data_IF_679253101166
#
_entry.id   IF_679253101166
#
_cell.length_a   1.000
_cell.length_b   1.000
_cell.length_c   1.000
_cell.angle_alpha   90.00
_cell.angle_beta   90.00
_cell.angle_gamma   90.00
#
_symmetry.space_group_name_H-M   'P 1'
#
loop_
_entity.id
_entity.type
_entity.pdbx_description
1 polymer ?
#
# COMPACT_ATOMS: atom_id res chain seq x y z
N UNK A 1 9.92 -16.37 27.42
CA UNK A 1 9.56 -14.94 28.36
C UNK A 1 8.19 -14.12 27.49
N UNK A 2 6.82 -14.20 28.45
CA UNK A 2 5.87 -13.53 27.50
C UNK A 2 5.94 -12.05 27.45
N UNK A 3 5.81 -11.66 26.24
CA UNK A 3 5.76 -10.10 25.91
C UNK A 3 4.18 -9.37 26.01
N UNK A 4 4.40 -8.85 27.24
CA UNK A 4 2.88 -8.40 27.41
C UNK A 4 2.53 -7.08 26.71
N UNK A 5 3.57 -6.39 26.03
CA UNK A 5 3.19 -5.28 24.86
C UNK A 5 2.61 -5.77 23.87
N UNK A 6 3.40 -6.75 23.24
CA UNK A 6 2.95 -7.04 21.83
C UNK A 6 1.73 -7.90 22.30
N UNK A 7 1.20 -8.59 23.36
CA UNK A 7 -0.37 -8.75 23.71
C UNK A 7 -0.90 -7.92 23.70
N UNK A 8 -1.00 -7.16 24.45
CA UNK A 8 -1.69 -6.10 24.81
C UNK A 8 -1.99 -5.57 23.87
N UNK A 9 -1.35 -5.15 22.21
CA UNK A 9 -1.76 -4.55 21.35
C UNK A 9 -2.95 -5.18 20.43
N UNK A 10 -3.05 -6.78 20.84
CA UNK A 10 -4.19 -6.81 20.47
C UNK A 10 -6.04 -7.14 20.97
N UNK A 11 -5.61 -5.66 22.14
CA UNK A 11 -6.53 -5.60 22.36
C UNK A 11 -7.69 -4.62 21.27
N UNK A 12 -8.63 -4.39 21.15
CA UNK A 12 -9.38 -3.87 20.02
C UNK A 12 -9.86 -2.05 20.92
N UNK A 13 -9.03 -2.06 21.73
CA UNK A 13 -8.93 -0.56 22.54
C UNK A 13 -7.73 0.07 22.52
N UNK A 14 -7.11 1.13 22.52
CA UNK A 14 -5.75 1.54 23.01
C UNK A 14 -5.32 3.30 22.78
N UNK A 15 -5.17 3.86 24.02
CA UNK A 15 -4.34 4.71 24.59
C UNK A 15 -4.44 5.18 25.59
N UNK A 16 -3.10 5.48 26.20
CA UNK A 16 -2.47 4.89 27.20
C UNK A 16 -3.17 3.97 28.38
N UNK A 17 -2.94 2.58 28.51
CA UNK A 17 -3.08 1.96 30.24
C UNK A 17 -2.86 1.18 29.89
N UNK A 18 -1.30 0.51 29.59
CA UNK A 18 -0.43 -0.59 29.99
C UNK A 18 -0.64 -0.86 31.86
N UNK A 19 -1.69 -1.88 31.81
CA UNK A 19 -2.03 -1.73 33.88
C UNK A 19 -1.69 -3.13 34.34
N UNK A 20 -0.91 -3.62 33.48
CA UNK A 20 -0.23 -5.04 34.15
C UNK A 20 1.63 -5.32 33.65
N UNK A 21 2.12 -5.43 35.12
CA UNK A 21 3.77 -4.82 35.39
C UNK A 21 4.26 -6.27 34.83
N UNK A 22 4.10 -7.34 35.46
CA UNK A 22 4.58 -8.81 35.06
C UNK A 22 3.38 -10.07 35.48
N UNK A 23 4.14 -11.08 34.81
CA UNK A 23 2.94 -12.48 34.95
C UNK A 23 3.84 -13.13 35.80
N UNK A 24 3.05 -13.63 37.26
CA UNK A 24 4.06 -14.17 38.29
C UNK A 24 3.64 -15.60 37.58
N UNK A 25 2.45 -16.12 37.86
CA UNK A 25 1.96 -18.24 37.16
C UNK A 25 1.41 -17.58 35.90
N UNK A 26 1.27 -18.91 35.20
CA UNK A 26 0.76 -18.86 33.97
C UNK A 26 0.51 -21.13 33.52
N UNK A 27 -0.97 -20.99 33.63
CA UNK A 27 -1.34 -22.51 33.42
C UNK A 27 -1.80 -21.93 32.08
N UNK A 28 -1.35 -22.30 30.93
CA UNK A 28 -2.24 -21.98 28.99
C UNK A 28 -3.10 -22.46 29.28
N UNK A 29 -4.47 -21.19 28.85
CA UNK A 29 -5.87 -21.89 28.72
C UNK A 29 -6.43 -22.29 29.67
N UNK A 30 -6.13 -22.10 31.14
CA UNK A 30 -6.62 -22.48 32.25
C UNK A 30 -6.52 -21.17 33.61
N UNK A 31 -5.41 -20.55 33.61
CA UNK A 31 -5.17 -19.98 34.68
C UNK A 31 -3.60 -19.06 34.24
N UNK A 32 -4.19 -17.66 34.75
CA UNK A 32 -3.26 -16.62 34.89
C UNK A 32 -2.59 -15.63 35.99
N UNK A 33 -1.43 -15.66 36.54
CA UNK A 33 -1.40 -14.69 37.58
C UNK A 33 -0.71 -13.61 37.00
N UNK A 34 -0.93 -12.53 37.63
CA UNK A 34 -0.47 -11.33 37.10
C UNK A 34 -0.34 -10.31 38.59
N UNK A 35 0.62 -8.95 38.33
CA UNK A 35 0.60 -8.24 39.30
C UNK A 35 0.43 -6.42 38.82
N UNK A 36 0.05 -5.59 39.17
CA UNK A 36 -0.25 -4.46 39.39
C UNK A 36 0.59 -3.51 40.40
N UNK A 37 1.30 -2.85 40.16
CA UNK A 37 2.38 -1.94 41.43
C UNK A 37 1.43 -0.75 41.37
N UNK A 38 0.68 -0.14 42.37
CA UNK A 38 -0.52 1.37 42.59
C UNK A 38 0.75 2.07 42.94
N UNK A 39 1.14 3.14 41.97
CA UNK A 39 2.13 4.26 42.04
C UNK A 39 1.30 4.94 41.98
N UNK A 40 1.99 6.21 42.78
CA UNK A 40 1.03 7.69 43.05
C UNK A 40 1.90 8.73 41.66
N UNK A 41 2.33 8.17 40.60
CA UNK A 41 2.29 8.73 39.30
C UNK A 41 1.58 8.27 38.28
N UNK A 42 0.61 7.07 38.82
CA UNK A 42 -0.34 7.37 37.77
C UNK A 42 -1.01 7.86 37.68
N UNK A 43 -1.25 8.61 36.29
CA UNK A 43 -2.22 9.88 35.54
C UNK A 43 -3.17 10.04 36.47
N UNK A 44 -3.75 9.13 36.44
CA UNK A 44 -5.07 9.01 36.94
C UNK A 44 -5.45 9.45 38.15
N UNK A 45 -4.67 9.36 39.47
CA UNK A 45 -4.23 9.78 40.83
C UNK A 45 -4.27 11.59 40.99
N UNK A 46 -3.74 12.34 39.68
CA UNK A 46 -3.84 13.69 39.81
C UNK A 46 -5.55 14.48 39.97
N UNK A 47 -5.77 13.43 39.19
CA UNK A 47 -7.65 13.93 39.33
C UNK A 47 -8.37 13.15 40.25
N UNK A 48 -8.34 12.26 40.87
CA UNK A 48 -9.10 11.34 41.46
C UNK A 48 -8.79 11.04 42.56
N UNK A 49 -9.96 11.91 43.46
CA UNK A 49 -9.65 12.43 44.89
C UNK A 49 -8.60 13.32 45.89
N UNK A 50 -8.65 13.90 45.47
CA UNK A 50 -7.65 15.09 46.25
C UNK A 50 -7.17 14.80 47.31
N UNK A 51 -6.14 14.27 47.63
CA UNK A 51 -6.04 14.35 49.70
C UNK A 51 -6.25 12.76 50.05
N UNK A 52 -7.18 12.06 48.64
CA UNK A 52 -7.26 10.49 49.38
C UNK A 52 -7.07 9.66 48.06
N UNK A 53 -6.21 9.46 47.58
CA UNK A 53 -5.43 9.01 45.89
C UNK A 53 -5.94 7.22 46.34
N UNK A 54 -7.59 7.36 45.54
CA UNK A 54 -7.69 5.75 45.34
C UNK A 54 -7.84 5.81 43.97
N UNK A 55 -7.50 4.08 44.03
CA UNK A 55 -7.19 3.22 42.23
C UNK A 55 -9.07 3.32 42.11
N UNK A 56 -9.29 3.78 40.88
CA UNK A 56 -10.68 3.28 40.67
C UNK A 56 -11.14 1.72 40.06
N UNK A 57 -11.89 1.47 40.45
CA UNK A 57 -12.85 -0.05 40.69
C UNK A 57 -12.54 -0.33 39.04
N UNK A 58 -13.24 1.07 38.14
CA UNK A 58 -13.13 0.39 36.52
C UNK A 58 -11.67 0.62 36.34
N UNK A 59 -10.61 1.03 36.74
CA UNK A 59 -9.30 0.47 36.40
C UNK A 59 -8.71 -1.38 36.91
N UNK A 60 -9.05 -1.25 37.69
CA UNK A 60 -8.91 -2.59 38.50
C UNK A 60 -10.06 -3.90 37.53
N UNK A 61 -10.89 -3.43 37.48
CA UNK A 61 -11.70 -4.38 36.11
C UNK A 61 -10.93 -3.86 34.54
N UNK A 62 -10.37 -3.59 34.58
CA UNK A 62 -9.39 -3.06 33.05
C UNK A 62 -8.15 -3.92 33.23
N UNK A 63 -7.40 -3.95 34.76
CA UNK A 63 -6.16 -4.63 34.64
C UNK A 63 -6.40 -6.08 34.78
N UNK A 64 -7.81 -6.65 35.13
CA UNK A 64 -8.45 -7.84 35.29
C UNK A 64 -8.79 -8.24 33.96
N UNK A 65 -8.88 -7.43 32.95
CA UNK A 65 -9.07 -7.63 31.60
C UNK A 65 -7.82 -7.82 30.68
N UNK A 66 -7.30 -6.52 30.87
CA UNK A 66 -5.96 -6.92 30.26
C UNK A 66 -5.12 -8.48 30.77
N UNK A 67 -5.18 -9.07 31.88
CA UNK A 67 -4.89 -10.25 32.20
C UNK A 67 -5.38 -11.52 31.83
N UNK A 68 -6.78 -11.11 31.42
CA UNK A 68 -7.94 -12.47 31.05
C UNK A 68 -7.39 -12.57 29.56
N UNK A 69 -7.37 -11.20 28.63
CA UNK A 69 -6.94 -11.21 26.91
C UNK A 69 -5.18 -12.24 27.17
N UNK A 70 -4.47 -12.00 27.66
CA UNK A 70 -3.00 -12.35 27.88
C UNK A 70 -3.31 -13.97 27.95
N UNK A 71 -3.96 -14.35 29.00
CA UNK A 71 -4.23 -15.70 28.87
C UNK A 71 -5.49 -16.35 27.87
N UNK A 72 -6.16 -15.91 27.15
CA UNK A 72 -6.87 -16.24 25.84
C UNK A 72 -5.64 -16.41 24.86
N UNK A 73 -5.10 -15.05 24.29
CA UNK A 73 -3.93 -15.32 23.38
C UNK A 73 -2.95 -15.80 23.70
N UNK A 74 -2.46 -16.70 24.60
CA UNK A 74 -1.57 -17.35 25.12
C UNK A 74 -2.08 -19.07 25.23
N UNK A 75 -3.20 -19.48 24.64
CA UNK A 75 -3.99 -20.54 25.08
C UNK A 75 -3.23 -21.45 23.69
N UNK A 76 -3.51 -22.61 23.55
CA UNK A 76 -2.89 -23.81 22.48
C UNK A 76 -4.05 -23.14 21.30
N UNK A 77 -3.73 -23.41 20.04
CA UNK A 77 -4.43 -23.07 18.84
C UNK A 77 -5.13 -21.65 18.43
N UNK A 78 -4.62 -20.84 19.76
CA UNK A 78 -5.23 -19.53 19.23
C UNK A 78 -4.85 -18.72 17.91
N UNK A 79 -6.07 -18.51 17.19
CA UNK A 79 -5.25 -17.77 15.75
C UNK A 79 -4.61 -16.40 16.19
N UNK A 80 -2.96 -16.05 15.51
CA UNK A 80 -1.98 -15.55 15.12
C UNK A 80 -2.54 -13.91 15.34
N UNK A 81 -3.83 -13.89 14.60
CA UNK A 81 -4.62 -12.43 14.13
C UNK A 81 -5.40 -12.35 15.21
N UNK A 82 -5.87 -13.15 16.39
CA UNK A 82 -7.22 -12.76 17.16
C UNK A 82 -6.74 -11.21 17.76
N UNK A 83 -7.54 -10.78 17.95
CA UNK A 83 -7.94 -9.95 19.04
C UNK A 83 -9.24 -10.03 19.79
N UNK A 84 -8.84 -9.54 21.17
CA UNK A 84 -9.83 -9.39 22.18
C UNK A 84 -10.32 -8.41 22.49
N UNK A 85 -11.75 -8.09 22.96
CA UNK A 85 -12.19 -7.02 23.72
C UNK A 85 -13.26 -7.40 25.22
N UNK A 86 -13.26 -6.37 25.73
CA UNK A 86 -14.46 -6.43 27.07
C UNK A 86 -15.35 -6.29 26.09
N UNK A 87 -16.39 -7.81 26.85
CA UNK A 87 -18.09 -7.14 25.98
C UNK A 87 -18.95 -6.86 27.09
N UNK A 88 -18.71 -7.62 28.41
CA UNK A 88 -19.34 -7.34 29.36
C UNK A 88 -18.63 -7.50 30.97
N UNK A 89 -19.08 -6.74 31.43
CA UNK A 89 -18.90 -7.45 33.42
C UNK A 89 -19.68 -7.77 34.22
N UNK A 90 -19.96 -8.55 34.86
CA UNK A 90 -20.71 -9.40 35.64
C UNK A 90 -20.63 -9.39 37.16
N UNK A 91 -21.48 -8.78 38.12
CA UNK A 91 -21.36 -9.06 39.59
C UNK A 91 -19.82 -8.52 40.10
N UNK A 92 -19.88 -7.63 39.16
CA UNK A 92 -18.33 -6.77 39.84
C UNK A 92 -18.54 -6.13 41.39
N UNK A 93 -17.92 -6.39 42.53
CA UNK A 93 -17.81 -6.34 43.47
C UNK A 93 -16.23 -5.85 43.65
N UNK A 94 -16.13 -4.01 44.53
CA UNK A 94 -15.24 -3.38 44.92
C UNK A 94 -15.56 -3.67 46.97
N UNK A 95 -14.02 -4.34 47.45
CA UNK A 95 -14.63 -5.14 48.60
C UNK A 95 -13.79 -3.53 49.34
N UNK A 96 -12.70 -3.26 49.04
CA UNK A 96 -11.41 -2.20 49.56
C UNK A 96 -11.40 -1.40 48.59
N UNK A 97 -10.59 -0.02 49.46
CA UNK A 97 -10.15 1.24 48.57
C UNK A 97 -8.54 0.61 48.71
N UNK A 98 -8.15 0.77 47.15
CA UNK A 98 -6.74 0.50 46.58
C UNK A 98 -6.35 1.73 46.36
N UNK A 99 -4.91 2.23 46.97
CA UNK A 99 -3.67 3.38 46.88
C UNK A 99 -2.65 3.43 46.65
N UNK A 100 -1.82 4.34 46.48
CA UNK A 100 -0.32 3.76 46.23
C UNK A 100 0.34 3.49 47.19
N UNK A 101 0.87 2.67 46.62
CA UNK A 101 1.86 1.37 47.65
C UNK A 101 1.33 0.04 47.62
N UNK A 102 0.12 -0.04 46.98
CA UNK A 102 -0.30 -1.13 47.27
C UNK A 102 0.19 -2.00 46.18
N UNK A 103 0.34 -3.61 46.20
CA UNK A 103 0.44 -4.22 45.11
C UNK A 103 -0.94 -5.14 44.58
N UNK A 104 -1.48 -5.25 43.62
CA UNK A 104 -2.26 -5.70 43.18
C UNK A 104 -2.02 -6.86 42.77
N UNK A 105 -2.41 -8.14 42.91
CA UNK A 105 -2.51 -10.21 42.52
C UNK A 105 -3.73 -9.74 42.24
N UNK A 106 -3.50 -10.16 40.66
CA UNK A 106 -4.31 -9.98 39.68
C UNK A 106 -4.86 -11.60 39.39
N UNK A 107 -5.56 -12.46 39.52
CA UNK A 107 -6.04 -13.67 39.12
C UNK A 107 -6.56 -14.21 38.26
N UNK A 108 -6.63 -14.58 37.17
CA UNK A 108 -7.68 -15.08 36.35
C UNK A 108 -8.21 -16.82 36.19
N UNK A 109 -9.37 -16.90 35.79
CA UNK A 109 -9.45 -18.28 35.52
C UNK A 109 -10.07 -18.45 34.11
N UNK A 110 -10.01 -19.56 33.19
CA UNK A 110 -11.07 -19.56 32.29
C UNK A 110 -11.81 -20.12 32.51
N UNK A 111 -13.61 -20.15 32.44
CA UNK A 111 -14.42 -20.83 32.38
C UNK A 111 -14.84 -21.30 30.74
N UNK A 112 -16.18 -21.88 30.90
CA UNK A 112 -16.47 -22.06 29.27
C UNK A 112 -16.62 -20.85 28.19
N UNK A 113 -16.01 -21.51 26.85
CA UNK A 113 -15.90 -20.99 25.67
C UNK A 113 -17.16 -21.29 24.37
N UNK A 114 -17.56 -20.19 24.02
CA UNK A 114 -18.43 -20.91 22.80
C UNK A 114 -17.94 -19.83 21.42
N UNK A 115 -17.73 -20.27 20.36
CA UNK A 115 -16.92 -19.67 19.15
C UNK A 115 -16.80 -18.54 19.70
N UNK A 116 -17.22 -17.04 19.50
CA UNK A 116 -16.13 -15.53 19.09
C UNK A 116 -16.15 -15.08 21.10
N UNK A 117 -16.65 -15.92 22.21
CA UNK A 117 -16.42 -15.72 23.39
C UNK A 117 -16.22 -16.21 24.49
N UNK A 118 -15.64 -15.81 25.40
CA UNK A 118 -14.91 -16.29 26.83
C UNK A 118 -15.55 -15.69 27.91
N UNK A 119 -15.71 -16.35 28.95
CA UNK A 119 -15.65 -16.42 30.38
C UNK A 119 -14.69 -16.23 31.06
N UNK A 120 -14.32 -15.44 31.76
CA UNK A 120 -13.13 -15.47 32.50
C UNK A 120 -13.46 -14.96 34.04
N UNK A 121 -13.31 -15.84 34.92
CA UNK A 121 -13.46 -15.72 36.60
C UNK A 121 -12.43 -14.65 37.11
N UNK A 122 -12.42 -13.16 37.41
CA UNK A 122 -11.38 -12.27 37.69
C UNK A 122 -11.18 -11.96 39.56
N UNK A 123 -10.47 -12.12 39.88
CA UNK A 123 -10.16 -11.58 41.32
C UNK A 123 -8.95 -10.75 41.50
N UNK A 124 -8.88 -9.75 42.31
CA UNK A 124 -8.31 -9.01 42.55
C UNK A 124 -7.66 -9.18 44.22
N UNK A 125 -6.50 -8.81 44.51
CA UNK A 125 -5.96 -8.93 46.33
C UNK A 125 -4.70 -7.79 46.32
N UNK A 126 -4.95 -7.56 47.51
CA UNK A 126 -3.78 -6.89 47.76
C UNK A 126 -3.85 -7.89 49.42
N UNK A 127 -2.16 -8.32 49.25
CA UNK A 127 -1.92 -9.12 50.26
C UNK A 127 -2.90 -10.59 50.04
N UNK A 128 -3.61 -10.81 51.51
CA UNK A 128 -4.56 -11.91 51.42
C UNK A 128 -6.24 -11.62 51.05
N UNK A 129 -6.36 -10.40 51.20
CA UNK A 129 -7.58 -9.80 50.87
C UNK A 129 -8.50 -9.53 49.49
N UNK A 130 -9.39 -9.89 49.54
CA UNK A 130 -10.20 -9.77 47.37
C UNK A 130 -9.97 -8.37 48.05
N UNK A 131 -10.24 -7.07 46.95
CA UNK A 131 -10.55 -6.02 46.94
C UNK A 131 -11.42 -5.61 45.58
N UNK A 132 -11.33 -6.22 44.51
CA UNK A 132 -12.31 -6.55 44.00
C UNK A 132 -12.30 -8.33 42.97
N UNK A 133 -13.65 -8.28 42.54
CA UNK A 133 -13.81 -9.55 42.12
C UNK A 133 -15.10 -9.29 40.67
N UNK A 134 -14.92 -10.03 40.02
CA UNK A 134 -15.99 -10.14 39.05
C UNK A 134 -15.96 -11.37 37.84
N UNK A 135 -16.94 -11.12 37.51
CA UNK A 135 -16.78 -12.41 35.73
C UNK A 135 -16.87 -11.72 34.51
N UNK A 136 -15.79 -11.57 33.73
CA UNK A 136 -15.51 -11.14 32.22
C UNK A 136 -16.27 -11.64 31.55
N UNK A 137 -16.56 -11.18 30.29
CA UNK A 137 -17.35 -11.62 28.79
C UNK A 137 -16.24 -10.89 28.21
N UNK A 138 -15.64 -11.31 27.35
CA UNK A 138 -14.50 -11.36 26.37
C UNK A 138 -14.73 -11.54 25.00
N UNK A 139 -15.01 -11.29 24.47
CA UNK A 139 -15.14 -10.83 22.46
C UNK A 139 -13.65 -11.52 22.11
N UNK A 140 -13.69 -12.48 21.19
CA UNK A 140 -12.74 -12.95 20.24
C UNK A 140 -13.35 -12.41 18.45
N UNK A 141 -12.30 -11.54 18.35
CA UNK A 141 -12.51 -11.20 16.76
C UNK A 141 -11.41 -11.68 15.84
N UNK A 142 -10.94 -12.32 14.45
CA UNK A 142 -9.99 -11.69 13.94
C UNK A 142 -9.66 -10.74 13.70
N UNK A 143 -8.28 -10.10 14.00
CA UNK A 143 -7.87 -8.60 13.53
C UNK A 143 -7.83 -8.36 12.45
N UNK A 144 -8.65 -7.73 11.97
CA UNK A 144 -9.50 -6.65 10.97
C UNK A 144 -8.50 -6.33 9.93
N UNK A 145 -7.33 -5.76 10.37
CA UNK A 145 -6.16 -4.91 9.97
C UNK A 145 -4.63 -5.31 10.56
N UNK A 146 -3.83 -5.38 9.60
CA UNK A 146 -2.43 -5.53 9.89
C UNK A 146 -1.97 -4.15 9.57
N UNK A 147 -1.93 -2.92 10.31
CA UNK A 147 -1.25 -1.43 10.22
C UNK A 147 0.05 -1.26 10.92
N UNK A 148 1.51 -0.86 10.13
CA UNK A 148 2.29 -0.91 10.30
C UNK A 148 2.43 0.42 11.33
N UNK A 149 3.07 0.36 12.49
CA UNK A 149 2.96 1.50 13.86
C UNK A 149 3.85 3.25 12.82
N UNK A 150 4.15 2.71 11.53
CA UNK A 150 4.99 4.26 11.03
C UNK A 150 3.81 4.67 9.54
N UNK A 151 2.92 4.06 9.81
CA UNK A 151 1.74 4.14 8.65
C UNK A 151 0.79 5.22 9.38
N UNK A 152 1.03 6.11 8.72
CA UNK A 152 -0.22 7.61 8.63
C UNK A 152 -1.36 7.23 7.93
N UNK A 153 -2.78 6.71 9.45
CA UNK A 153 -4.02 6.71 8.32
C UNK A 153 -4.83 7.40 9.09
N UNK A 154 -5.69 8.40 8.24
CA UNK A 154 -6.66 9.30 8.60
C UNK A 154 -7.58 8.26 9.71
N UNK A 155 -8.22 8.73 10.66
CA UNK A 155 -9.20 8.25 11.60
C UNK A 155 -10.77 7.82 11.09
N UNK A 156 -10.89 8.87 9.50
CA UNK A 156 -12.14 8.44 8.90
C UNK A 156 -12.33 7.51 7.73
N UNK A 157 -10.77 7.53 7.52
CA UNK A 157 -10.37 6.21 6.29
C UNK A 157 -11.06 4.67 6.40
N UNK A 158 -12.06 4.34 6.12
CA UNK A 158 -12.52 2.67 5.68
C UNK A 158 -11.06 1.73 5.20
N UNK A 159 -10.59 0.57 6.03
CA UNK A 159 -9.86 -0.18 6.08
C UNK A 159 -10.73 -1.51 6.07
N UNK A 160 -10.76 -2.54 4.66
CA UNK A 160 -11.15 -3.60 5.05
C UNK A 160 -10.47 -5.03 5.70
N UNK A 161 -11.32 -6.18 5.89
CA UNK A 161 -10.49 -6.83 6.98
C UNK A 161 -9.75 -7.66 6.24
N UNK A 162 -8.58 -7.82 6.40
CA UNK A 162 -7.33 -8.71 6.19
C UNK A 162 -6.49 -7.83 5.53
N UNK A 163 -6.83 -6.49 5.70
CA UNK A 163 -5.93 -5.47 4.69
C UNK A 163 -4.73 -5.39 5.67
N UNK A 164 -3.54 -5.34 4.60
CA UNK A 164 -1.96 -4.57 5.39
C UNK A 164 -2.08 -3.46 4.76
N UNK A 165 -1.06 -3.06 5.67
CA UNK A 165 -0.84 -1.29 5.42
C UNK A 165 0.94 -1.12 6.00
N UNK A 166 1.92 -0.86 4.86
CA UNK A 166 3.33 -0.78 5.31
C UNK A 166 3.78 0.24 5.92
N UNK A 167 4.97 0.40 6.39
CA UNK A 167 5.72 1.50 7.07
C UNK A 167 5.75 2.87 6.49
N UNK A 168 5.26 3.85 6.72
CA UNK A 168 5.53 5.10 6.08
C UNK A 168 4.43 5.35 4.93
N UNK A 169 3.27 4.62 4.87
CA UNK A 169 2.17 4.50 4.16
C UNK A 169 1.15 5.32 5.00
N UNK A 170 0.77 6.25 3.31
CA UNK A 170 0.09 7.34 4.21
C UNK A 170 -1.57 7.06 3.31
N UNK A 171 -2.81 7.08 4.40
CA UNK A 171 -3.92 6.70 3.75
C UNK A 171 -4.99 8.30 4.10
N UNK A 172 -5.51 8.86 2.93
CA UNK A 172 -6.12 9.88 3.09
C UNK A 172 -7.62 9.46 4.03
N UNK A 173 -8.39 11.23 4.74
CA UNK A 173 -9.54 10.87 5.25
C UNK A 173 -11.05 10.36 4.83
N UNK A 174 -11.00 10.32 2.90
CA UNK A 174 -12.26 9.91 2.40
C UNK A 174 -11.92 8.52 1.37
N UNK A 175 -10.68 7.56 1.78
CA UNK A 175 -10.61 6.46 1.49
C UNK A 175 -11.03 5.71 1.75
N UNK A 176 -11.55 4.54 1.03
CA UNK A 176 -11.90 3.22 1.64
C UNK A 176 -11.74 2.11 0.49
N UNK A 177 -10.94 1.44 1.66
CA UNK A 177 -10.12 0.04 1.14
C UNK A 177 -10.96 -1.06 0.96
N UNK A 178 -10.86 -1.85 0.62
CA UNK A 178 -11.83 -3.37 0.73
C UNK A 178 -10.95 -4.10 1.43
N UNK A 179 -11.23 -5.41 1.21
CA UNK A 179 -10.61 -6.63 2.43
C UNK A 179 -9.29 -7.58 1.58
N UNK A 180 -8.62 -7.64 2.49
CA UNK A 180 -7.37 -8.63 2.10
C UNK A 180 -6.30 -7.85 1.17
N UNK A 181 -6.60 -6.16 0.78
CA UNK A 181 -5.66 -5.50 0.29
C UNK A 181 -4.16 -5.24 0.90
N UNK A 182 -3.09 -5.29 -0.05
CA UNK A 182 -1.93 -4.73 0.64
C UNK A 182 -1.45 -3.41 -0.02
N UNK A 183 -0.98 -2.66 1.05
CA UNK A 183 -0.53 -1.28 0.91
C UNK A 183 0.86 -1.58 1.17
N UNK A 184 1.98 -1.11 -0.08
CA UNK A 184 3.38 -1.23 0.06
C UNK A 184 3.72 0.54 1.09
N UNK A 185 5.11 -0.04 1.50
CA UNK A 185 5.97 1.26 2.14
C UNK A 185 5.87 2.52 1.57
N UNK A 186 5.68 3.70 2.43
CA UNK A 186 5.50 4.98 1.25
C UNK A 186 4.89 5.55 0.64
N UNK A 187 3.72 4.30 -0.10
CA UNK A 187 2.81 4.58 -0.57
C UNK A 187 1.37 5.61 -0.38
N UNK A 188 1.05 5.99 -1.10
CA UNK A 188 0.04 7.51 -0.36
C UNK A 188 -1.17 6.95 -1.54
N UNK A 189 -2.15 6.91 -0.49
CA UNK A 189 -3.57 6.67 -1.03
C UNK A 189 -4.72 8.13 -0.21
N UNK A 190 -5.03 8.70 -1.39
CA UNK A 190 -6.08 10.05 -0.67
C UNK A 190 -6.84 10.39 -1.64
N UNK A 191 -7.91 11.41 -1.18
CA UNK A 191 -8.41 11.66 -2.19
C UNK A 191 -10.06 10.94 -1.90
N UNK A 192 -11.16 11.30 -2.97
CA UNK A 192 -12.38 10.44 -2.69
C UNK A 192 -12.24 9.38 -3.50
N UNK A 193 -11.68 8.28 -3.12
CA UNK A 193 -10.81 6.75 -3.38
C UNK A 193 -11.30 5.65 -2.95
N UNK A 194 -12.52 5.05 -3.55
CA UNK A 194 -13.00 3.76 -3.31
C UNK A 194 -11.44 2.22 -4.32
N UNK A 195 -11.11 1.28 -3.66
CA UNK A 195 -10.79 0.29 -3.64
C UNK A 195 -11.35 -0.85 -3.37
N UNK A 196 -11.39 -1.66 -4.29
CA UNK A 196 -11.91 -3.36 -4.08
C UNK A 196 -10.96 -4.16 -3.60
N UNK A 197 -11.68 -5.40 -2.93
CA UNK A 197 -11.08 -6.58 -2.57
C UNK A 197 -9.90 -6.71 -3.18
N UNK A 198 -8.55 -7.70 -2.11
CA UNK A 198 -7.42 -8.01 -2.79
C UNK A 198 -5.96 -6.90 -3.87
N UNK A 199 -6.83 -5.92 -3.94
CA UNK A 199 -5.64 -5.14 -4.29
C UNK A 199 -4.41 -4.80 -3.91
N UNK A 200 -3.29 -4.92 -4.67
CA UNK A 200 -1.90 -4.49 -4.10
C UNK A 200 -1.51 -3.36 -4.60
N UNK A 201 -1.21 -2.70 -4.02
CA UNK A 201 -0.31 -1.16 -4.50
C UNK A 201 1.50 -1.29 -3.79
N UNK A 202 2.15 -1.51 -4.83
CA UNK A 202 3.63 -1.33 -3.93
C UNK A 202 4.19 -0.13 -3.62
N UNK A 203 5.30 -0.04 -3.22
CA UNK A 203 5.74 1.01 -2.32
C UNK A 203 5.84 2.12 -3.74
N UNK A 204 5.97 3.46 -3.13
CA UNK A 204 5.56 4.84 -3.54
C UNK A 204 5.06 5.00 -5.02
N UNK A 205 3.73 4.21 -4.39
CA UNK A 205 2.64 4.73 -5.80
C UNK A 205 2.13 5.59 -4.74
N UNK A 206 1.04 6.32 -6.08
CA UNK A 206 0.29 7.67 -5.82
C UNK A 206 -0.92 7.53 -6.29
N UNK A 207 -1.72 7.36 -5.24
CA UNK A 207 -3.42 7.05 -6.20
C UNK A 207 -4.51 7.58 -5.31
N UNK A 208 -5.22 7.99 -6.19
CA UNK A 208 -6.26 9.36 -5.65
C UNK A 208 -6.22 10.31 -5.80
N UNK A 209 -4.43 10.96 -6.47
CA UNK A 209 -4.27 12.35 -5.96
C UNK A 209 -4.49 13.36 -7.03
N UNK A 210 -4.79 14.62 -6.38
CA UNK A 210 -5.61 15.66 -7.28
C UNK A 210 -5.21 15.46 -8.93
N UNK A 211 -5.83 16.15 -9.63
CA UNK A 211 -5.55 15.37 -11.14
C UNK A 211 -4.46 16.92 -11.74
N UNK A 212 -3.72 16.60 -12.91
CA UNK A 212 -2.61 17.52 -13.45
C UNK A 212 -3.11 18.53 -14.39
N UNK A 213 -4.75 18.50 -14.08
CA UNK A 213 -5.42 19.25 -15.27
C UNK A 213 -5.25 20.60 -14.43
N UNK A 214 -4.84 21.67 -14.96
CA UNK A 214 -4.96 23.16 -14.79
C UNK A 214 -6.18 23.77 -14.55
N UNK A 215 -7.38 23.12 -15.46
CA UNK A 215 -8.39 23.52 -14.48
C UNK A 215 -9.22 23.33 -13.60
N UNK A 216 -8.30 22.32 -12.45
CA UNK A 216 -8.90 21.84 -11.40
C UNK A 216 -8.56 23.11 -10.54
N UNK A 217 -10.19 23.04 -9.60
CA UNK A 217 -10.34 23.77 -8.37
C UNK A 217 -10.09 23.39 -7.26
N UNK A 218 -9.96 22.29 -7.09
CA UNK A 218 -9.91 21.28 -5.88
C UNK A 218 -11.41 21.00 -5.29
N UNK A 219 -12.35 20.60 -6.64
CA UNK A 219 -13.62 20.21 -6.44
C UNK A 219 -13.28 18.74 -6.29
N UNK A 220 -14.85 17.96 -5.64
CA UNK A 220 -14.84 16.99 -5.31
C UNK A 220 -14.92 15.90 -6.05
N UNK A 221 -13.94 15.70 -6.16
CA UNK A 221 -13.84 14.03 -7.49
C UNK A 221 -13.44 13.28 -6.87
N UNK A 222 -14.06 12.10 -7.97
CA UNK A 222 -13.48 10.58 -7.84
C UNK A 222 -12.40 9.51 -7.74
N UNK A 223 -11.96 8.82 -7.27
CA UNK A 223 -11.45 7.39 -8.15
C UNK A 223 -12.03 6.12 -7.61
N UNK A 224 -12.26 5.65 -8.47
CA UNK A 224 -13.02 4.06 -8.26
C UNK A 224 -12.36 2.94 -8.87
N UNK A 225 -12.06 1.89 -8.15
CA UNK A 225 -10.92 1.00 -8.56
C UNK A 225 -11.85 -0.17 -8.29
N UNK A 226 -11.92 -1.02 -9.09
CA UNK A 226 -12.09 -2.71 -8.52
C UNK A 226 -11.14 -3.35 -7.93
N UNK A 227 -11.56 -4.52 -8.14
CA UNK A 227 -10.53 -5.21 -7.44
C UNK A 227 -9.54 -6.44 -7.81
N UNK A 228 -8.87 -6.56 -6.49
CA UNK A 228 -7.79 -7.53 -7.07
C UNK A 228 -6.53 -7.03 -8.62
N UNK A 229 -6.62 -5.96 -8.56
CA UNK A 229 -5.70 -4.81 -8.79
C UNK A 229 -4.19 -4.99 -8.41
N UNK A 230 -2.82 -4.84 -9.43
CA UNK A 230 -1.48 -5.05 -8.79
C UNK A 230 -0.53 -3.51 -9.54
N UNK A 231 -1.16 -2.68 -8.35
CA UNK A 231 0.01 -1.34 -8.51
C UNK A 231 1.11 -1.34 -8.41
N UNK A 232 1.98 -1.65 -9.17
CA UNK A 232 3.57 -1.50 -8.69
C UNK A 232 4.34 -0.15 -8.38
N UNK A 233 5.71 -0.53 -8.04
CA UNK A 233 6.29 0.97 -7.73
C UNK A 233 6.33 2.07 -8.46
N UNK A 234 5.67 3.58 -8.42
CA UNK A 234 6.03 4.82 -8.61
C UNK A 234 4.76 4.62 -9.59
N UNK A 235 3.75 4.04 -9.87
CA UNK A 235 2.34 4.17 -10.42
C UNK A 235 1.79 5.66 -9.69
N UNK A 236 1.44 5.89 -10.87
CA UNK A 236 0.68 7.42 -10.20
C UNK A 236 -1.08 7.34 -11.33
N UNK A 237 -1.97 7.42 -10.10
CA UNK A 237 -3.50 7.41 -10.58
C UNK A 237 -4.25 8.64 -10.35
N UNK A 238 -4.93 9.19 -11.22
CA UNK A 238 -5.17 10.60 -10.89
C UNK A 238 -6.83 10.60 -10.40
N UNK A 239 -7.51 11.27 -9.70
CA UNK A 239 -9.20 11.29 -9.73
C UNK A 239 -9.40 12.04 -10.86
N UNK A 240 -10.66 12.10 -10.92
CA UNK A 240 -11.60 12.85 -12.02
C UNK A 240 -11.67 14.33 -11.99
N UNK A 241 -11.95 15.31 -13.03
CA UNK A 241 -12.27 16.54 -13.00
C UNK A 241 -13.69 17.05 -12.88
N UNK A 242 -14.48 18.51 -12.91
CA UNK A 242 -15.79 18.66 -12.59
C UNK A 242 -15.99 18.39 -14.26
N UNK A 243 -15.11 18.92 -15.25
CA UNK A 243 -15.27 19.06 -16.40
C UNK A 243 -15.77 17.66 -17.11
N UNK A 244 -14.94 16.71 -16.67
CA UNK A 244 -14.71 14.98 -17.37
C UNK A 244 -15.58 14.66 -17.13
N UNK A 245 -16.54 14.56 -15.82
CA UNK A 245 -17.28 13.64 -15.68
C UNK A 245 -17.15 12.97 -14.36
N UNK A 246 -16.20 13.76 -13.43
CA UNK A 246 -15.94 14.05 -11.97
C UNK A 246 -15.25 12.79 -11.53
N UNK A 247 -14.81 12.01 -12.37
CA UNK A 247 -14.44 10.11 -11.75
C UNK A 247 -13.67 9.73 -12.72
N UNK A 248 -12.36 8.91 -12.26
CA UNK A 248 -11.89 7.89 -13.04
C UNK A 248 -11.96 6.41 -12.35
N UNK A 249 -11.82 5.74 -13.32
CA UNK A 249 -12.60 4.25 -13.23
C UNK A 249 -11.60 3.42 -13.70
N UNK A 250 -11.26 2.33 -12.57
CA UNK A 250 -10.40 1.33 -12.94
C UNK A 250 -11.19 0.20 -12.68
N UNK A 251 -11.27 -1.11 -13.71
CA UNK A 251 -12.15 -2.17 -13.49
C UNK A 251 -11.24 -3.34 -12.58
N UNK A 252 -11.47 -4.63 -12.91
CA UNK A 252 -11.29 -5.62 -11.85
C UNK A 252 -9.48 -6.51 -12.81
N UNK A 253 -8.46 -7.04 -11.56
CA UNK A 253 -7.51 -7.63 -11.91
C UNK A 253 -7.03 -7.17 -13.43
N UNK A 254 -6.37 -6.37 -13.70
CA UNK A 254 -5.29 -5.17 -13.66
C UNK A 254 -4.27 -5.06 -13.66
N UNK A 255 -3.52 -5.57 -13.96
CA UNK A 255 -1.45 -5.16 -13.79
C UNK A 255 -1.08 -3.82 -14.46
N UNK A 256 -0.30 -3.14 -13.44
CA UNK A 256 -0.43 -1.89 -13.88
C UNK A 256 1.54 -1.77 -13.52
N UNK A 257 2.57 -1.53 -14.38
CA UNK A 257 3.46 -2.10 -13.88
C UNK A 257 4.94 -0.72 -13.98
N UNK A 258 5.70 -1.05 -13.39
CA UNK A 258 6.25 0.29 -12.65
C UNK A 258 6.04 1.76 -13.47
N UNK A 259 6.13 2.41 -12.77
CA UNK A 259 5.87 4.10 -13.35
C UNK A 259 4.35 3.98 -14.55
N UNK A 260 3.64 3.13 -14.28
CA UNK A 260 2.35 3.40 -15.35
C UNK A 260 1.99 4.92 -14.43
N UNK A 261 1.44 5.83 -15.66
CA UNK A 261 0.04 6.98 -15.45
C UNK A 261 -0.69 6.64 -16.12
N UNK A 262 -2.27 7.02 -14.91
CA UNK A 262 -3.44 7.19 -15.34
C UNK A 262 -3.75 8.70 -15.35
N UNK A 263 -4.20 9.16 -15.76
CA UNK A 263 -4.73 10.78 -15.65
C UNK A 263 -6.02 10.32 -15.51
N UNK A 264 -6.57 11.86 -15.47
CA UNK A 264 -7.89 12.45 -14.47
C UNK A 264 -9.10 11.68 -15.72
N UNK A 265 -9.92 11.24 -15.47
CA UNK A 265 -11.26 10.83 -16.33
C UNK A 265 -11.00 10.07 -17.18
N UNK A 266 -10.01 8.84 -16.73
CA UNK A 266 -9.52 7.71 -17.95
C UNK A 266 -10.86 7.09 -17.20
N UNK A 267 -11.22 5.86 -17.98
CA UNK A 267 -12.12 4.49 -17.90
C UNK A 267 -11.13 3.09 -18.38
N UNK A 268 -10.72 2.67 -17.55
CA UNK A 268 -10.24 1.36 -17.97
C UNK A 268 -10.51 0.02 -17.18
N UNK A 269 -11.19 -0.97 -18.31
CA UNK A 269 -11.66 -2.05 -18.25
C UNK A 269 -10.94 -2.92 -17.18
N UNK A 270 -11.40 -4.33 -17.92
CA UNK A 270 -11.20 -5.56 -16.41
C UNK A 270 -10.02 -6.35 -17.17
N UNK A 271 -8.75 -7.16 -16.81
CA UNK A 271 -7.75 -7.83 -17.39
C UNK A 271 -6.71 -6.86 -17.84
N UNK A 272 -6.66 -6.12 -17.93
CA UNK A 272 -5.52 -5.00 -18.46
C UNK A 272 -3.93 -5.48 -18.36
N UNK A 273 -3.65 -5.24 -19.18
CA UNK A 273 -1.70 -4.86 -18.87
C UNK A 273 -1.10 -4.09 -19.10
N UNK A 274 -0.42 -2.90 -18.45
CA UNK A 274 0.11 -2.01 -18.53
C UNK A 274 1.53 -2.18 -18.21
N UNK A 275 2.67 -1.99 -19.37
CA UNK A 275 3.92 -2.13 -19.21
C UNK A 275 4.74 -1.26 -18.55
N UNK A 276 5.64 -1.10 -18.01
CA UNK A 276 6.77 -0.01 -17.38
C UNK A 276 6.31 1.33 -17.69
N UNK A 277 6.18 2.21 -17.08
CA UNK A 277 6.05 3.87 -18.08
C UNK A 277 4.81 4.09 -19.48
N UNK A 278 3.78 3.06 -19.21
CA UNK A 278 2.95 3.18 -19.85
C UNK A 278 1.85 4.71 -19.44
N UNK A 279 1.96 5.17 -20.08
CA UNK A 279 1.08 6.63 -19.91
C UNK A 279 -0.14 6.54 -20.42
N UNK A 280 -1.68 7.68 -19.52
CA UNK A 280 -2.47 7.62 -20.33
C UNK A 280 -2.63 8.80 -20.08
N UNK A 281 -3.00 10.12 -21.20
CA UNK A 281 -3.50 11.29 -21.41
C UNK A 281 -4.88 11.20 -20.65
N UNK A 282 -5.45 12.37 -20.07
CA UNK A 282 -6.57 12.74 -20.15
C UNK A 282 -7.43 12.05 -20.61
N UNK A 283 -8.98 11.66 -20.06
CA UNK A 283 -10.32 10.99 -20.47
C UNK A 283 -10.17 9.56 -21.87
N UNK A 284 -9.14 9.18 -21.43
CA UNK A 284 -8.74 7.65 -21.73
C UNK A 284 -9.54 6.57 -21.81
N UNK A 285 -9.84 5.61 -22.65
CA UNK A 285 -10.91 4.58 -22.56
C UNK A 285 -9.66 3.43 -22.91
N UNK A 286 -10.04 2.79 -22.21
CA UNK A 286 -8.90 1.52 -22.46
C UNK A 286 -9.48 -0.25 -21.58
N UNK A 287 -10.58 -0.79 -22.89
CA UNK A 287 -11.25 -1.60 -22.68
C UNK A 287 -10.65 -3.04 -22.19
N UNK A 288 -11.52 -3.72 -21.82
CA UNK A 288 -11.22 -5.14 -21.30
C UNK A 288 -9.99 -5.90 -22.24
N UNK A 289 -8.87 -6.75 -21.38
CA UNK A 289 -8.21 -7.99 -22.04
C UNK A 289 -7.19 -6.86 -23.23
N UNK A 290 -7.26 -5.22 -22.86
CA UNK A 290 -6.12 -4.59 -23.48
C UNK A 290 -4.62 -4.62 -22.88
N UNK A 291 -3.98 -4.16 -23.96
CA UNK A 291 -2.25 -4.02 -23.31
C UNK A 291 -1.78 -2.54 -24.07
N UNK A 292 -1.05 -2.13 -22.63
CA UNK A 292 -0.04 -0.85 -23.27
C UNK A 292 1.28 -1.07 -23.22
N UNK A 293 1.73 -1.89 -24.00
CA UNK A 293 3.70 -2.28 -23.79
C UNK A 293 4.14 -1.13 -23.36
N UNK A 294 5.39 -1.23 -22.48
CA UNK A 294 5.99 -0.22 -21.64
C UNK A 294 6.84 1.23 -22.66
N UNK A 295 7.25 1.81 -22.12
CA UNK A 295 7.08 3.43 -22.43
C UNK A 295 6.18 4.06 -23.80
N UNK A 296 5.35 3.26 -23.30
CA UNK A 296 4.02 3.90 -24.67
C UNK A 296 3.29 5.07 -23.88
N UNK A 297 2.26 5.76 -24.74
CA UNK A 297 2.35 7.16 -24.58
C UNK A 297 0.50 6.43 -25.30
N UNK A 298 -0.70 7.11 -24.87
CA UNK A 298 -2.08 7.08 -25.15
C UNK A 298 -2.41 8.60 -24.85
N UNK A 299 -2.69 9.55 -26.00
CA UNK A 299 -2.87 10.48 -26.12
C UNK A 299 -4.46 11.11 -25.46
N UNK A 300 -4.56 12.20 -25.00
CA UNK A 300 -5.91 12.59 -24.29
C UNK A 300 -7.01 11.96 -24.94
N UNK A 301 -8.36 11.92 -24.61
CA UNK A 301 -9.67 11.33 -25.21
C UNK A 301 -9.64 10.04 -26.09
N UNK A 302 -8.37 9.76 -26.40
CA UNK A 302 -8.65 7.98 -27.46
C UNK A 302 -8.40 6.98 -26.91
N UNK A 303 -9.09 5.99 -27.43
CA UNK A 303 -9.34 4.78 -27.30
C UNK A 303 -8.58 3.41 -27.30
N UNK A 304 -8.31 2.50 -26.29
CA UNK A 304 -7.15 1.51 -26.56
C UNK A 304 -8.62 0.34 -26.67
N UNK A 305 -9.09 -0.15 -27.66
CA UNK A 305 -10.29 -0.95 -28.06
C UNK A 305 -9.82 -2.41 -27.62
N UNK A 306 -10.75 -3.45 -26.91
CA UNK A 306 -10.95 -4.99 -26.37
C UNK A 306 -9.97 -5.48 -27.34
N UNK A 307 -9.19 -6.27 -26.23
CA UNK A 307 -7.88 -7.23 -26.57
C UNK A 307 -6.71 -6.23 -27.71
N UNK A 308 -7.13 -4.64 -27.99
CA UNK A 308 -5.97 -4.70 -28.55
C UNK A 308 -4.56 -4.29 -27.64
N UNK A 309 -3.56 -4.61 -28.62
CA UNK A 309 -2.40 -4.88 -28.29
C UNK A 309 -1.58 -3.78 -28.80
N UNK A 310 -0.71 -2.14 -28.15
CA UNK A 310 -0.01 -1.51 -27.88
C UNK A 310 1.36 -1.56 -28.05
N UNK A 311 2.24 -1.88 -29.20
CA UNK A 311 3.47 -2.18 -28.98
C UNK A 311 4.66 -1.16 -28.43
N UNK A 312 5.41 -1.88 -27.73
CA UNK A 312 6.45 -0.78 -26.45
C UNK A 312 6.99 0.49 -27.70
N UNK A 313 7.09 1.56 -26.61
CA UNK A 313 7.50 2.74 -27.01
C UNK A 313 6.60 3.27 -28.28
N UNK A 314 5.13 3.14 -28.30
CA UNK A 314 4.17 3.79 -29.24
C UNK A 314 3.67 4.92 -28.48
N UNK A 315 3.32 5.65 -29.96
CA UNK A 315 2.28 7.05 -29.30
C UNK A 315 0.94 6.76 -29.76
N UNK A 316 0.40 6.85 -29.67
CA UNK A 316 -1.38 6.18 -30.24
C UNK A 316 -2.03 7.80 -30.09
N UNK A 317 -2.25 8.33 -30.59
CA UNK A 317 -2.61 9.68 -31.08
C UNK A 317 -3.99 9.56 -31.92
N UNK A 318 -4.86 8.39 -32.33
CA UNK A 318 -6.02 8.26 -32.50
C UNK A 318 -6.58 6.93 -32.08
N UNK A 319 -7.98 6.59 -31.87
CA UNK A 319 -8.20 5.67 -31.46
C UNK A 319 -7.59 3.88 -31.95
N UNK A 320 -7.14 3.21 -30.95
CA UNK A 320 -6.29 1.82 -31.65
C UNK A 320 -7.14 0.74 -31.30
N UNK A 321 -7.48 0.18 -32.61
CA UNK A 321 -8.76 -0.28 -32.83
C UNK A 321 -8.74 -2.01 -31.94
N UNK A 322 -10.27 -2.33 -31.42
CA UNK A 322 -10.53 -3.72 -30.89
C UNK A 322 -9.64 -4.73 -31.40
N UNK A 323 -9.57 -5.61 -31.02
CA UNK A 323 -8.49 -7.13 -31.28
C UNK A 323 -7.23 -7.06 -32.34
N UNK A 324 -7.06 -5.34 -32.42
CA UNK A 324 -6.26 -5.09 -33.53
C UNK A 324 -4.67 -4.82 -32.62
N UNK A 325 -3.30 -5.11 -33.37
CA UNK A 325 -2.02 -4.46 -32.77
C UNK A 325 -1.61 -3.80 -33.58
N UNK A 326 -1.68 -2.74 -32.40
CA UNK A 326 -1.08 -1.05 -32.65
C UNK A 326 0.07 -0.71 -31.77
N UNK A 327 1.34 -0.53 -33.50
CA UNK A 327 2.77 0.34 -32.97
C UNK A 327 2.67 1.30 -33.67
N UNK A 328 3.32 2.38 -32.69
CA UNK A 328 4.11 3.75 -33.31
C UNK A 328 5.26 3.40 -33.62
N UNK A 329 5.24 4.26 -34.81
CA UNK A 329 6.71 4.18 -35.44
C UNK A 329 7.57 3.41 -35.32
N UNK A 330 8.15 1.99 -35.52
CA UNK A 330 9.10 1.72 -36.23
C UNK A 330 9.34 1.28 -37.76
N UNK A 331 10.35 1.08 -38.21
CA UNK A 331 11.33 0.99 -37.49
C UNK A 331 12.44 2.15 -37.03
N UNK A 332 13.46 2.10 -35.77
CA UNK A 332 14.89 2.96 -35.55
C UNK A 332 15.33 3.69 -37.07
N UNK A 333 15.57 4.75 -37.04
CA UNK A 333 15.92 5.05 -38.67
C UNK A 333 17.16 5.74 -37.98
N UNK A 334 18.19 5.60 -38.88
CA UNK A 334 19.69 6.50 -39.03
C UNK A 334 19.67 7.34 -39.56
N UNK A 335 19.77 8.46 -39.33
CA UNK A 335 19.75 10.14 -40.17
C UNK A 335 21.41 10.40 -40.43
N UNK A 336 22.36 9.38 -40.74
CA UNK A 336 23.74 9.39 -41.23
C UNK A 336 24.40 9.88 -39.61
N UNK A 337 25.86 10.52 -39.81
CA UNK A 337 26.79 10.69 -38.90
C UNK A 337 26.22 11.59 -38.14
N UNK A 338 26.79 10.97 -36.54
CA UNK A 338 26.98 11.83 -35.41
C UNK A 338 27.86 13.13 -35.58
N UNK A 339 27.34 14.22 -36.34
CA UNK A 339 28.78 14.92 -36.62
C UNK A 339 29.08 16.16 -35.79
N UNK A 340 28.28 16.38 -34.99
CA UNK A 340 28.11 17.38 -33.80
C UNK A 340 29.21 16.31 -32.77
N UNK A 341 28.74 15.14 -32.82
CA UNK A 341 29.87 14.34 -31.26
C UNK A 341 31.17 14.09 -31.76
N UNK A 342 31.05 13.98 -33.13
CA UNK A 342 32.41 13.33 -33.91
C UNK A 342 33.41 15.16 -33.58
N UNK A 343 32.41 15.63 -33.91
CA UNK A 343 33.86 17.03 -33.68
C UNK A 343 34.28 17.52 -33.00
N UNK A 344 32.85 17.66 -31.38
CA UNK A 344 32.93 17.69 -30.29
C UNK A 344 34.45 16.93 -29.70
N UNK A 345 34.66 15.31 -29.99
CA UNK A 345 35.47 14.75 -29.93
C UNK A 345 37.23 14.92 -30.14
N UNK A 346 36.92 16.01 -31.54
CA UNK A 346 38.30 16.05 -31.99
C UNK A 346 38.94 15.46 -33.39
N UNK A 347 37.33 14.72 -33.50
CA UNK A 347 37.84 14.04 -35.17
C UNK A 347 37.76 14.44 -36.16
N UNK A 348 39.01 14.42 -36.83
CA UNK A 348 39.11 15.57 -37.77
C UNK A 348 38.36 15.78 -39.03
N UNK A 349 37.79 16.79 -39.61
CA UNK A 349 36.76 16.82 -40.33
C UNK A 349 36.79 16.17 -42.03
N UNK A 350 38.02 15.63 -42.08
CA UNK A 350 38.00 15.15 -43.86
C UNK A 350 37.19 13.31 -42.98
N UNK A 351 37.51 12.98 -41.97
CA UNK A 351 37.30 11.80 -41.52
C UNK A 351 35.59 11.57 -41.32
N UNK A 352 35.30 13.06 -40.77
CA UNK A 352 33.48 12.98 -40.43
C UNK A 352 33.32 13.26 -41.96
N UNK A 353 33.80 14.24 -43.05
CA UNK A 353 33.16 13.96 -44.28
C UNK A 353 32.91 12.59 -45.10
N UNK A 354 34.77 11.27 -45.08
CA UNK A 354 34.13 10.57 -45.34
C UNK A 354 33.16 9.32 -44.34
N UNK A 355 32.86 9.51 -43.26
CA UNK A 355 31.26 8.67 -42.97
C UNK A 355 30.36 9.52 -43.56
N UNK A 356 29.98 10.40 -43.29
CA UNK A 356 28.93 11.19 -44.08
C UNK A 356 28.68 10.60 -45.41
N UNK A 357 29.72 10.19 -46.47
CA UNK A 357 29.58 9.40 -47.56
C UNK A 357 29.31 8.32 -47.20
N UNK A 358 29.56 7.74 -46.79
CA UNK A 358 29.48 5.90 -46.15
C UNK A 358 28.11 5.99 -45.99
N UNK A 359 27.64 7.34 -44.91
CA UNK A 359 26.05 6.65 -44.59
C UNK A 359 25.58 7.20 -45.69
N UNK A 360 25.29 8.09 -46.58
CA UNK A 360 24.91 8.58 -47.88
C UNK A 360 24.97 6.96 -48.68
N UNK A 361 25.64 6.31 -48.92
CA UNK A 361 26.27 4.84 -49.74
C UNK A 361 24.71 3.64 -48.38
N UNK A 362 24.90 3.91 -47.19
CA UNK A 362 24.31 2.93 -46.63
C UNK A 362 22.54 3.13 -46.43
N UNK A 363 22.19 4.60 -46.74
CA UNK A 363 20.83 4.71 -46.11
C UNK A 363 20.01 5.26 -47.04
N UNK A 364 20.99 6.32 -47.68
CA UNK A 364 20.24 7.11 -49.48
C UNK A 364 20.53 6.66 -50.65
N UNK A 365 21.48 5.74 -51.14
CA UNK A 365 21.25 4.80 -52.03
C UNK A 365 20.34 3.98 -52.41
N UNK A 366 20.08 3.65 -53.77
CA UNK A 366 18.73 2.42 -53.94
C UNK A 366 19.43 1.40 -53.66
N UNK A 367 20.64 1.09 -53.26
CA UNK A 367 21.52 -0.21 -53.48
C UNK A 367 21.15 -0.63 -52.05
N UNK A 368 21.48 -2.54 -51.68
CA UNK A 368 21.22 -3.49 -50.79
C UNK A 368 22.58 -3.30 -49.98
N UNK A 369 22.38 -3.43 -48.55
CA UNK A 369 23.35 -3.24 -47.59
C UNK A 369 24.71 -3.88 -48.15
N UNK A 370 25.03 -4.98 -48.39
CA UNK A 370 25.99 -6.01 -49.36
C UNK A 370 26.74 -4.69 -50.47
N UNK A 371 25.84 -4.20 -51.33
CA UNK A 371 26.27 -4.02 -52.75
C UNK A 371 26.59 -2.36 -52.16
N UNK A 372 26.41 -1.88 -51.31
CA UNK A 372 26.46 -0.10 -50.74
C UNK A 372 27.89 -0.70 -49.98
N UNK A 373 28.12 -1.93 -49.13
CA UNK A 373 29.55 -2.15 -48.66
C UNK A 373 30.81 -1.97 -49.46
N UNK A 374 30.00 -2.92 -50.82
CA UNK A 374 30.85 -3.05 -51.70
C UNK A 374 31.47 -1.70 -52.36
N UNK A 375 30.35 -0.91 -52.75
CA UNK A 375 30.45 0.07 -52.53
C UNK A 375 31.79 1.24 -52.38
N UNK A 376 31.38 1.50 -50.96
CA UNK A 376 31.91 1.75 -49.98
C UNK A 376 33.63 1.53 -49.85
N UNK A 377 33.57 0.10 -49.97
CA UNK A 377 35.36 -0.41 -50.36
C UNK A 377 36.07 0.24 -51.51
N UNK A 378 34.37 0.11 -52.59
CA UNK A 378 35.93 0.52 -53.95
C UNK A 378 36.25 1.91 -53.90
N UNK A 379 35.57 2.70 -53.12
CA UNK A 379 35.70 4.49 -52.85
C UNK A 379 37.05 4.75 -52.33
N UNK A 380 37.96 4.50 -52.93
CA UNK A 380 39.21 4.96 -52.28
C UNK A 380 39.52 6.72 -51.78
N UNK A 381 38.40 7.30 -51.61
CA UNK A 381 38.20 8.71 -51.44
C UNK A 381 37.37 8.37 -49.76
N UNK A 382 36.52 7.01 -49.39
CA UNK A 382 36.21 7.22 -48.28
C UNK A 382 37.05 6.31 -47.58
N UNK A 383 38.28 5.59 -47.65
CA UNK A 383 38.84 4.87 -47.39
C UNK A 383 39.62 5.99 -45.93
N UNK A 384 39.60 4.96 -44.79
CA UNK A 384 39.99 5.46 -43.18
C UNK A 384 39.67 4.23 -42.15
N UNK A 385 40.55 4.33 -41.16
CA UNK A 385 40.01 3.45 -39.78
C UNK A 385 38.75 2.98 -39.66
N UNK A 386 38.33 4.43 -39.20
CA UNK A 386 36.50 4.29 -39.10
C UNK A 386 35.94 4.05 -39.83
N UNK A 387 35.82 4.18 -41.40
CA UNK A 387 35.21 3.61 -42.46
C UNK A 387 35.25 2.07 -42.68
N UNK A 388 36.29 1.93 -42.12
CA UNK A 388 36.87 0.38 -42.02
C UNK A 388 36.34 -0.38 -40.73
N UNK A 389 36.31 -0.04 -39.61
CA UNK A 389 35.21 -0.29 -38.60
C UNK A 389 33.83 -0.26 -38.53
N UNK A 390 33.30 0.50 -39.57
CA UNK A 390 31.76 1.16 -39.96
C UNK A 390 31.13 -0.45 -40.95
N UNK A 391 32.10 -0.50 -41.47
CA UNK A 391 32.06 -2.34 -42.42
C UNK A 391 32.40 -3.48 -41.64
N UNK A 392 33.25 -3.66 -41.00
CA UNK A 392 33.01 -4.74 -40.11
C UNK A 392 31.69 -5.07 -39.60
#
# INVERSE_FOLDING_TARGET
MINIPILLDRLCYRYPSMLVDAITEHEPGRRLVAVKNVTVNEEFFQGHFPGAPTLPGVLMLESLSQVAAILLLQRDGAPPDTRIYLRGVNGAKFRRQVVPGDRLRLEISLGRRRASLARAKAVAYVGDQIVAEAELLLGLVPDRTDIDPAAIVHPQAHIGAGTKIGPLAVIGANVRLGANCRVGASAVVDGWTDIGDGTEIFSFASIGLIPQDLKFKGEETRLVIGRGNIFREFVTIHRGTRGGGGVTTIGDRNVFMAYVHVAHDCHVGNDTIFGNMATLGGHVTVEDFANVSAGSGVHQFCRVGRHAFIGGYSVVTKDALPFARTVGSRPARIFGANTIGLMRRGVPPDVIEKLKGSFRYLLQSKLNTTKAMQQIRRDRTLSCPEVEYLLD
#
